data_IF_613953317139
#
_entry.id   IF_613953317139
#
_cell.length_a   1.000
_cell.length_b   1.000
_cell.length_c   1.000
_cell.angle_alpha   90.00
_cell.angle_beta   90.00
_cell.angle_gamma   90.00
#
_symmetry.space_group_name_H-M   'P 1'
#
loop_
_entity.id
_entity.type
_entity.pdbx_description
1 polymer ?
#
# COMPACT_ATOMS: atom_id res chain seq x y z
N UNK A 1 -7.53 33.44 27.11
CA UNK A 1 -6.13 33.77 26.09
C UNK A 1 -6.86 32.22 24.44
N UNK A 2 -6.40 33.14 23.59
CA UNK A 2 -6.94 31.86 22.04
C UNK A 2 -6.08 31.04 22.16
N UNK A 3 -6.91 29.44 21.93
CA UNK A 3 -6.06 28.38 21.39
C UNK A 3 -5.14 29.05 20.27
N UNK A 4 -3.78 28.88 20.30
CA UNK A 4 -3.10 28.98 18.71
C UNK A 4 -3.48 27.81 17.98
N UNK A 5 -3.99 27.74 16.55
CA UNK A 5 -4.28 27.10 16.15
C UNK A 5 -3.04 26.58 15.37
N UNK A 6 -2.46 25.66 15.79
CA UNK A 6 -1.46 25.05 15.05
C UNK A 6 -2.03 23.87 13.89
N UNK A 7 -1.50 24.14 12.46
CA UNK A 7 -1.64 23.23 11.58
C UNK A 7 -0.70 21.91 11.52
N UNK A 8 -0.88 20.49 11.79
CA UNK A 8 -0.14 19.69 11.68
C UNK A 8 1.26 19.85 10.55
N UNK A 9 2.53 19.70 10.83
CA UNK A 9 3.18 19.77 9.91
C UNK A 9 3.06 18.16 8.98
N UNK A 10 2.55 18.24 8.03
CA UNK A 10 2.57 17.32 6.59
C UNK A 10 3.48 17.11 5.80
N UNK A 11 4.49 16.47 5.49
CA UNK A 11 5.44 16.01 4.41
C UNK A 11 4.36 16.65 2.94
N UNK A 12 4.75 17.42 2.60
CA UNK A 12 4.66 17.91 0.84
C UNK A 12 4.62 17.04 0.09
N UNK A 13 3.42 16.71 -0.42
CA UNK A 13 3.01 16.25 -1.68
C UNK A 13 4.01 16.70 -3.06
N UNK A 14 5.03 15.85 -4.04
CA UNK A 14 5.93 16.54 -4.66
C UNK A 14 5.60 15.69 -6.15
N UNK A 15 4.48 15.38 -5.60
CA UNK A 15 3.31 14.30 -6.98
C UNK A 15 4.06 12.98 -7.53
N UNK A 16 5.41 12.58 -6.39
CA UNK A 16 5.99 11.56 -6.89
C UNK A 16 5.45 9.83 -6.21
N UNK A 17 4.80 10.32 -4.89
CA UNK A 17 4.20 9.08 -4.52
C UNK A 17 2.82 8.66 -4.27
N UNK A 18 2.37 7.77 -4.43
CA UNK A 18 0.97 7.54 -4.13
C UNK A 18 -0.06 8.70 -3.27
N UNK A 19 -0.95 9.28 -4.72
CA UNK A 19 -2.17 10.12 -4.03
C UNK A 19 -2.86 9.84 -3.01
N UNK A 20 -3.32 8.63 -3.23
CA UNK A 20 -4.42 8.11 -1.97
C UNK A 20 -3.85 8.06 -0.51
N UNK A 21 -2.12 7.70 -0.78
CA UNK A 21 -1.44 7.37 0.88
C UNK A 21 -1.60 8.81 1.45
N UNK A 22 -1.05 10.22 0.42
CA UNK A 22 -1.04 11.42 0.99
C UNK A 22 -2.63 11.88 1.55
N UNK A 23 -3.56 11.85 0.99
CA UNK A 23 -4.92 11.79 1.40
C UNK A 23 -5.56 11.58 2.64
N UNK A 24 -5.06 9.88 2.64
CA UNK A 24 -5.50 9.04 4.31
C UNK A 24 -4.35 9.83 4.96
N UNK A 25 -2.81 10.31 4.75
CA UNK A 25 -2.18 10.62 6.07
C UNK A 25 -2.74 12.03 6.20
N UNK A 26 -3.16 13.10 5.20
CA UNK A 26 -3.40 14.67 5.56
C UNK A 26 -4.97 14.56 6.23
N UNK A 27 -5.53 13.49 5.66
CA UNK A 27 -7.56 12.98 6.90
C UNK A 27 -6.95 12.80 8.05
N UNK A 28 -6.34 11.85 8.41
CA UNK A 28 -5.80 11.24 9.98
C UNK A 28 -5.45 12.65 10.74
N UNK A 29 -4.47 13.67 9.90
CA UNK A 29 -3.55 14.23 10.42
C UNK A 29 -5.20 15.80 10.71
N UNK A 30 -5.41 15.58 9.96
CA UNK A 30 -6.89 16.70 10.34
C UNK A 30 -8.04 16.20 11.45
N UNK A 31 -8.19 15.19 11.42
CA UNK A 31 -8.94 14.35 12.28
C UNK A 31 -8.14 14.65 13.55
N UNK A 32 -7.30 14.61 13.75
CA UNK A 32 -6.65 14.55 15.12
C UNK A 32 -6.52 16.05 16.06
N UNK A 33 -6.83 16.87 15.22
CA UNK A 33 -7.28 18.40 14.79
C UNK A 33 -8.73 18.71 15.77
N UNK A 34 -8.53 19.16 16.91
CA UNK A 34 -9.81 20.01 17.20
C UNK A 34 -10.47 21.23 16.96
N UNK A 35 -11.22 20.70 15.75
CA UNK A 35 -12.43 21.56 14.41
C UNK A 35 -13.52 21.92 14.71
N UNK A 36 -14.04 22.82 15.33
CA UNK A 36 -15.47 22.86 15.56
C UNK A 36 -15.74 21.67 14.07
N UNK A 37 -17.22 21.43 14.13
CA UNK A 37 -17.76 20.59 13.11
C UNK A 37 -17.89 20.93 11.75
N UNK A 38 -19.08 22.60 11.79
CA UNK A 38 -19.58 23.48 10.91
C UNK A 38 -18.41 23.74 10.00
N UNK A 39 -17.04 23.86 10.58
CA UNK A 39 -15.59 24.60 9.80
C UNK A 39 -14.45 23.86 9.11
N UNK A 40 -14.85 22.70 10.01
CA UNK A 40 -14.18 21.34 9.57
C UNK A 40 -13.82 20.79 8.04
N UNK A 41 -14.79 20.95 7.60
CA UNK A 41 -14.54 20.32 5.85
C UNK A 41 -14.09 21.77 5.12
N UNK A 42 -14.49 22.73 5.29
CA UNK A 42 -13.76 24.20 4.81
C UNK A 42 -12.65 24.38 5.50
N UNK A 43 -12.53 23.99 6.58
CA UNK A 43 -10.43 24.13 6.86
C UNK A 43 -9.63 23.00 6.56
N UNK A 44 -10.42 21.56 6.17
CA UNK A 44 -9.78 20.49 5.23
C UNK A 44 -9.32 20.91 4.19
N UNK A 45 -10.35 21.30 3.52
CA UNK A 45 -10.33 21.71 1.82
C UNK A 45 -9.07 22.78 1.56
N UNK A 46 -9.01 24.28 2.58
CA UNK A 46 -7.62 24.60 2.33
C UNK A 46 -6.77 24.69 3.01
N UNK A 47 -6.72 23.58 4.02
CA UNK A 47 -5.42 23.15 4.54
C UNK A 47 -4.62 22.75 3.68
N UNK A 48 -5.20 21.66 2.77
CA UNK A 48 -4.88 20.85 2.06
C UNK A 48 -3.93 21.16 0.81
N UNK A 49 -4.25 22.56 0.21
CA UNK A 49 -3.22 22.98 -0.59
C UNK A 49 -1.83 23.68 0.46
N UNK A 50 -1.94 23.67 1.39
CA UNK A 50 -0.63 23.56 2.33
C UNK A 50 0.13 22.62 2.38
N UNK A 51 0.03 21.16 1.96
CA UNK A 51 0.38 19.86 2.01
C UNK A 51 0.89 19.83 1.06
N UNK A 52 0.92 20.67 -0.43
CA UNK A 52 1.55 20.42 -1.70
C UNK A 52 2.66 20.93 -2.13
N UNK A 53 3.30 20.54 -3.19
CA UNK A 53 4.09 21.48 -3.83
C UNK A 53 3.96 21.07 -5.40
N UNK A 54 5.04 21.60 -6.29
CA UNK A 54 5.51 21.63 -7.35
C UNK A 54 4.05 21.37 -8.38
N UNK A 55 3.76 20.28 -9.21
CA UNK A 55 2.62 20.17 -9.70
C UNK A 55 1.75 19.91 -9.01
N UNK A 56 1.09 19.65 -8.25
CA UNK A 56 0.08 19.38 -7.00
C UNK A 56 0.17 20.71 -6.57
N UNK A 57 0.16 21.86 -6.07
CA UNK A 57 -0.14 22.81 -5.43
C UNK A 57 -0.43 23.90 -7.01
N UNK A 58 0.12 23.84 -8.05
CA UNK A 58 -0.18 24.02 -9.41
C UNK A 58 -1.72 23.99 -10.04
N UNK A 59 -1.84 22.39 -9.57
CA UNK A 59 -3.16 22.08 -9.77
C UNK A 59 -4.18 22.25 -8.58
N UNK A 60 -3.96 22.75 -7.98
CA UNK A 60 -5.28 22.78 -6.52
C UNK A 60 -5.29 24.35 -6.40
N UNK A 61 -4.34 25.80 -6.99
CA UNK A 61 -4.88 26.82 -7.40
C UNK A 61 -5.84 26.77 -8.38
N UNK A 62 -5.34 26.20 -9.97
CA UNK A 62 -5.97 26.15 -10.72
C UNK A 62 -7.26 25.65 -11.11
N UNK A 63 -8.08 25.06 -9.70
CA UNK A 63 -9.25 24.45 -9.58
C UNK A 63 -10.36 25.53 -9.94
N UNK A 64 -11.54 25.03 -10.87
CA UNK A 64 -12.07 26.09 -10.58
C UNK A 64 -12.92 26.72 -9.70
N UNK A 65 -13.49 28.10 -9.55
CA UNK A 65 -14.00 28.57 -8.46
C UNK A 65 -15.44 27.38 -8.19
N UNK A 66 -15.79 27.67 -6.42
CA UNK A 66 -16.95 26.46 -6.32
C UNK A 66 -16.84 25.11 -6.58
N UNK A 67 -15.75 24.46 -7.10
CA UNK A 67 -15.97 23.38 -7.68
C UNK A 67 -15.80 21.64 -6.20
N UNK A 68 -15.46 23.05 -5.16
CA UNK A 68 -14.84 21.91 -4.01
C UNK A 68 -15.75 22.78 -3.10
N UNK A 69 -16.85 21.62 -2.65
CA UNK A 69 -17.77 21.77 -1.83
C UNK A 69 -17.34 20.85 -0.87
N UNK A 70 -16.95 20.18 -0.67
CA UNK A 70 -16.41 18.70 0.78
C UNK A 70 -14.69 18.36 0.14
N UNK A 71 -14.74 17.88 1.32
CA UNK A 71 -12.85 17.41 1.67
C UNK A 71 -13.02 15.94 0.67
N UNK A 72 -14.18 15.68 0.37
CA UNK A 72 -14.40 14.16 -0.12
C UNK A 72 -14.16 14.66 -2.20
N UNK A 73 -14.86 15.65 -2.14
CA UNK A 73 -14.47 15.73 -3.57
C UNK A 73 -13.59 16.21 -3.88
N UNK A 74 -12.98 16.81 -3.01
CA UNK A 74 -11.09 17.46 -3.29
C UNK A 74 -10.60 16.36 -3.11
N UNK A 75 -10.37 15.05 -2.60
CA UNK A 75 -9.81 14.52 -2.46
C UNK A 75 -10.10 13.44 -3.51
N UNK A 76 -11.14 13.09 -4.14
CA UNK A 76 -11.50 12.31 -5.50
C UNK A 76 -10.94 12.96 -6.64
N UNK A 77 -11.35 14.10 -6.60
CA UNK A 77 -10.27 14.86 -7.90
C UNK A 77 -8.73 15.08 -8.18
N UNK A 78 -8.47 14.77 -6.75
CA UNK A 78 -6.86 14.71 -6.02
C UNK A 78 -6.19 13.79 -6.93
N UNK A 79 -7.33 12.09 -6.08
CA UNK A 79 -6.84 11.18 -6.30
C UNK A 79 -6.70 10.71 -8.20
N UNK A 80 -7.89 11.61 -8.59
CA UNK A 80 -8.35 11.24 -10.48
C UNK A 80 -6.82 11.87 -11.05
N UNK A 81 -6.95 13.05 -10.66
CA UNK A 81 -5.22 13.75 -11.50
C UNK A 81 -4.39 13.32 -11.30
N UNK A 82 -3.59 12.86 -10.17
CA UNK A 82 -2.62 11.82 -9.80
C UNK A 82 -2.79 10.91 -9.76
N UNK A 83 -3.69 10.31 -10.65
CA UNK A 83 -3.67 8.72 -10.76
C UNK A 83 -2.80 7.71 -11.51
N UNK A 84 -1.88 8.34 -12.29
CA UNK A 84 -0.81 8.16 -12.74
C UNK A 84 0.44 7.86 -11.98
N UNK A 85 0.64 8.81 -10.71
CA UNK A 85 1.69 8.98 -9.41
C UNK A 85 1.12 7.43 -8.22
N UNK A 86 0.14 6.79 -8.64
CA UNK A 86 -0.26 5.88 -7.60
C UNK A 86 1.02 5.10 -8.45
N UNK A 87 1.41 4.22 -7.28
CA UNK A 87 2.27 3.10 -7.82
C UNK A 87 1.27 1.79 -7.93
N UNK A 88 2.10 1.31 -8.93
CA UNK A 88 1.55 0.09 -9.29
C UNK A 88 0.47 -0.50 -8.64
N UNK A 89 -0.61 -1.27 -8.32
CA UNK A 89 -1.19 -1.68 -7.32
C UNK A 89 -0.58 -3.18 -7.82
N UNK A 90 0.44 -3.40 -6.20
CA UNK A 90 1.27 -4.59 -6.01
C UNK A 90 -0.11 -5.90 -6.28
N UNK A 91 -0.16 -6.71 -7.21
CA UNK A 91 -0.70 -7.94 -7.17
C UNK A 91 0.05 -9.24 -6.11
N UNK A 92 -1.01 -10.24 -6.29
CA UNK A 92 -0.38 -11.80 -5.85
C UNK A 92 0.36 -12.15 -6.48
N UNK A 93 0.79 -11.92 -7.84
CA UNK A 93 1.56 -11.73 -8.55
C UNK A 93 2.89 -11.26 -8.44
N UNK A 94 3.27 -10.03 -7.70
CA UNK A 94 4.65 -9.37 -7.15
C UNK A 94 5.28 -10.30 -5.93
N UNK A 95 4.62 -11.07 -5.12
CA UNK A 95 4.85 -11.78 -3.74
C UNK A 95 5.72 -12.60 -4.47
N UNK A 96 5.62 -13.37 -6.02
CA UNK A 96 6.54 -14.63 -6.72
C UNK A 96 8.22 -13.67 -6.82
N UNK A 97 8.07 -12.47 -6.68
CA UNK A 97 9.62 -12.07 -7.30
C UNK A 97 10.02 -11.81 -5.87
N UNK A 98 9.70 -11.95 -4.78
CA UNK A 98 10.56 -11.97 -3.79
C UNK A 98 11.38 -13.68 -3.57
N UNK A 99 12.69 -13.07 -3.43
CA UNK A 99 13.40 -13.73 -3.16
C UNK A 99 14.44 -14.24 -2.05
N UNK A 100 14.87 -14.97 -1.11
CA UNK A 100 15.46 -14.84 -0.23
C UNK A 100 17.13 -15.26 -0.94
N UNK A 101 17.93 -13.90 -0.21
CA UNK A 101 18.83 -14.10 -0.80
C UNK A 101 20.31 -15.03 -0.52
N UNK A 102 21.12 -15.73 -0.71
CA UNK A 102 22.17 -16.25 0.16
C UNK A 102 22.94 -16.06 0.95
N UNK A 103 22.92 -14.69 1.05
CA UNK A 103 23.57 -14.04 2.55
C UNK A 103 22.61 -13.34 3.40
N UNK A 104 21.06 -13.74 3.03
CA UNK A 104 20.11 -13.18 3.96
C UNK A 104 19.58 -14.18 4.97
N UNK A 105 19.79 -13.26 6.35
CA UNK A 105 18.98 -14.43 6.78
C UNK A 105 17.57 -14.13 6.86
N UNK A 106 17.17 -15.78 7.20
CA UNK A 106 15.35 -15.48 6.96
C UNK A 106 14.47 -14.74 7.65
N UNK A 107 15.11 -13.88 8.46
CA UNK A 107 14.23 -12.94 9.33
C UNK A 107 13.67 -11.50 8.31
N UNK A 108 15.04 -11.63 7.53
CA UNK A 108 15.01 -10.62 6.06
C UNK A 108 14.20 -10.96 5.12
N UNK A 109 14.17 -12.22 4.75
CA UNK A 109 13.48 -12.49 3.40
C UNK A 109 11.79 -12.58 4.26
N UNK A 110 10.88 -12.60 5.73
CA UNK A 110 10.30 -12.68 6.05
C UNK A 110 9.80 -11.30 6.32
N UNK A 111 10.22 -10.30 6.29
CA UNK A 111 10.47 -8.73 6.54
C UNK A 111 9.88 -8.47 4.81
N UNK A 112 10.95 -8.53 4.61
CA UNK A 112 10.48 -8.36 2.91
C UNK A 112 9.33 -8.60 2.08
N UNK A 113 9.05 -10.17 2.62
CA UNK A 113 7.70 -10.67 2.17
C UNK A 113 6.50 -10.16 2.51
N UNK A 114 6.32 -10.16 3.92
CA UNK A 114 5.42 -9.35 4.19
C UNK A 114 5.39 -7.88 4.56
N UNK A 115 6.41 -7.26 4.13
CA UNK A 115 6.09 -5.43 3.74
C UNK A 115 5.54 -5.80 2.28
N UNK A 116 5.81 -6.40 0.89
CA UNK A 116 5.21 -6.69 0.09
C UNK A 116 3.60 -7.34 0.27
N UNK A 117 3.38 -8.03 0.90
CA UNK A 117 2.16 -8.67 1.04
C UNK A 117 1.25 -7.49 2.03
N UNK A 118 1.61 -6.71 3.14
CA UNK A 118 0.92 -5.65 3.45
C UNK A 118 0.61 -4.39 2.54
N UNK A 119 1.58 -4.49 1.38
CA UNK A 119 0.75 -3.49 0.11
C UNK A 119 -0.20 -4.30 -0.88
N UNK A 120 -0.88 -5.43 -0.97
CA UNK A 120 -1.77 -6.12 -1.75
C UNK A 120 -2.77 -6.33 -1.44
N UNK A 121 -4.27 -5.25 -1.37
CA UNK A 121 -5.35 -5.34 -1.26
C UNK A 121 -5.96 -7.07 -0.78
N UNK A 122 -6.78 -6.97 0.01
CA UNK A 122 -7.67 -8.47 0.30
C UNK A 122 -6.44 -9.70 0.47
N UNK A 123 -5.13 -9.70 0.62
CA UNK A 123 -4.26 -10.52 0.09
C UNK A 123 -4.35 -11.83 1.23
N UNK A 124 -5.09 -13.62 0.85
CA UNK A 124 -5.82 -14.11 1.80
C UNK A 124 -4.00 -14.77 2.11
N UNK A 125 -4.11 -15.61 3.29
CA UNK A 125 -2.74 -16.62 3.43
C UNK A 125 -2.55 -17.56 2.21
N UNK A 126 -3.71 -18.27 1.85
CA UNK A 126 -3.76 -19.35 1.13
C UNK A 126 -2.52 -18.75 -0.60
N UNK A 127 -3.44 -17.59 -0.74
CA UNK A 127 -2.50 -17.20 -1.64
C UNK A 127 -0.83 -16.32 -1.46
N UNK A 128 -0.74 -16.35 -0.37
CA UNK A 128 0.76 -15.74 -0.42
C UNK A 128 1.51 -17.18 0.29
N UNK A 129 1.35 -18.72 0.64
CA UNK A 129 1.82 -19.68 0.86
C UNK A 129 2.59 -20.35 -0.35
N UNK A 130 1.92 -20.29 -1.46
CA UNK A 130 3.12 -20.47 -2.72
C UNK A 130 4.18 -19.58 -2.79
N UNK A 131 3.73 -18.35 -3.22
CA UNK A 131 4.70 -17.73 -3.14
C UNK A 131 5.81 -17.37 -1.94
N UNK A 132 5.20 -17.26 -0.80
CA UNK A 132 6.70 -17.82 -0.09
C UNK A 132 7.35 -18.66 0.22
N UNK A 133 6.72 -20.18 0.41
CA UNK A 133 7.35 -21.43 -0.32
C UNK A 133 8.39 -21.28 -1.22
N UNK A 134 7.78 -20.51 -2.25
CA UNK A 134 9.16 -20.69 -3.71
C UNK A 134 10.23 -19.55 -3.62
N UNK A 135 9.85 -18.60 -3.13
CA UNK A 135 11.15 -17.89 -2.42
C UNK A 135 11.98 -17.88 -1.71
N UNK A 136 11.90 -19.10 -0.76
CA UNK A 136 13.16 -19.85 -0.25
C UNK A 136 14.22 -20.70 -0.68
N UNK A 137 15.30 -20.24 0.13
CA UNK A 137 16.36 -21.15 -0.44
C UNK A 137 16.29 -22.39 -0.17
N UNK A 138 16.48 -22.97 -1.18
CA UNK A 138 16.58 -24.25 -0.80
C UNK A 138 17.40 -25.36 0.20
N UNK A 139 18.55 -24.75 0.33
CA UNK A 139 19.17 -25.55 1.68
C UNK A 139 19.10 -24.71 2.84
N UNK A 140 17.88 -23.63 3.13
CA UNK A 140 17.67 -23.23 4.14
C UNK A 140 16.61 -24.63 5.12
N UNK A 141 17.45 -24.75 6.40
CA UNK A 141 16.60 -25.59 7.33
C UNK A 141 15.18 -25.48 7.46
N UNK A 142 14.60 -24.31 7.31
CA UNK A 142 12.73 -23.62 7.57
C UNK A 142 12.51 -24.79 6.10
N UNK A 143 13.08 -24.55 4.97
CA UNK A 143 12.64 -24.65 3.97
C UNK A 143 12.64 -26.74 3.91
N UNK A 144 13.22 -27.42 4.61
CA UNK A 144 13.53 -28.31 4.69
C UNK A 144 11.92 -29.36 5.55
N UNK A 145 12.32 -28.19 6.44
CA UNK A 145 11.29 -28.49 7.33
C UNK A 145 9.54 -28.27 7.00
N UNK A 146 9.40 -27.11 6.36
CA UNK A 146 8.04 -26.72 5.44
C UNK A 146 7.66 -28.14 3.98
N UNK A 147 8.47 -28.65 3.37
CA UNK A 147 8.61 -29.25 2.34
C UNK A 147 8.24 -30.64 2.88
N UNK A 148 8.75 -30.99 4.06
CA UNK A 148 8.24 -32.38 4.64
C UNK A 148 7.21 -32.38 5.42
N UNK A 149 6.21 -31.58 5.51
CA UNK A 149 4.91 -31.43 5.72
C UNK A 149 4.19 -31.40 4.23
N UNK A 150 4.51 -30.82 3.16
CA UNK A 150 4.02 -30.91 2.18
C UNK A 150 3.85 -32.41 0.67
N UNK A 151 5.05 -32.88 1.09
CA UNK A 151 4.96 -34.60 0.57
C UNK A 151 3.84 -35.49 0.96
N UNK A 152 2.65 -35.10 2.13
CA UNK A 152 2.11 -35.80 2.67
C UNK A 152 0.22 -35.83 1.78
N UNK A 153 0.39 -34.85 0.71
CA UNK A 153 -0.89 -35.04 0.39
C UNK A 153 -0.60 -36.09 -1.25
N UNK A 154 -2.16 -36.91 -1.17
CA UNK A 154 -1.44 -37.78 -1.84
C UNK A 154 -1.93 -38.07 -3.30
N UNK A 155 -2.16 -36.75 -3.71
CA UNK A 155 -2.88 -37.51 -5.10
C UNK A 155 -2.06 -36.77 -6.61
N UNK A 156 -0.48 -37.36 -6.21
CA UNK A 156 0.56 -37.31 -7.34
C UNK A 156 1.33 -38.71 -7.69
N UNK A 157 0.26 -39.60 -7.69
CA UNK A 157 0.11 -41.11 -8.41
C UNK A 157 -0.83 -41.29 -9.37
N UNK A 158 -1.39 -40.49 -9.62
CA UNK A 158 -2.65 -40.57 -10.87
C UNK A 158 -1.89 -40.56 -12.57
N UNK A 159 -0.51 -40.09 -12.65
CA UNK A 159 -0.16 -39.81 -13.93
C UNK A 159 1.16 -40.43 -14.61
N UNK A 160 0.90 -41.89 -13.97
CA UNK A 160 2.41 -42.51 -14.47
C UNK A 160 2.03 -44.23 -14.69
N UNK A 161 0.76 -44.40 -14.81
CA UNK A 161 -0.34 -45.81 -14.49
C UNK A 161 -0.60 -45.91 -15.82
N UNK A 162 -0.97 -44.73 -16.58
CA UNK A 162 -1.47 -44.66 -17.76
C UNK A 162 -0.64 -45.23 -19.00
N UNK A 163 0.49 -45.69 -18.94
CA UNK A 163 1.66 -45.51 -20.12
C UNK A 163 2.15 -46.77 -20.24
N UNK A 164 1.85 -47.99 -19.97
CA UNK A 164 2.13 -49.67 -19.91
C UNK A 164 0.65 -50.07 -19.57
N UNK A 165 0.73 -50.80 -20.54
CA UNK A 165 -0.52 -51.85 -20.82
C UNK A 165 -1.15 -52.23 -21.83
#
# INVERSE_FOLDING_TARGET
>A
MPIKFSFPCIKAYDSTTDPGDHVAQYRQRMLAVALPKESREATMCKGFGSSLTGPAMQWYINLPSKSITSFAILSDKFVEQFASNRGLEKTSASLYEILQHRAEPLRGYIARFNQEKVAIPECSIPTAISPFMRGLLPDGDPYKELTKYLCKTPWKTSYLELGRG
#
